data_IF_293276901244
#
_entry.id   IF_293276901244
#
_cell.length_a   1.000
_cell.length_b   1.000
_cell.length_c   1.000
_cell.angle_alpha   90.00
_cell.angle_beta   90.00
_cell.angle_gamma   90.00
#
_symmetry.space_group_name_H-M   'P 1'
#
loop_
_entity.id
_entity.type
_entity.pdbx_description
1 polymer ?
#
# COMPACT_ATOMS: atom_id res chain seq x y z
N UNK A 1 1.30 -6.67 -23.76
CA UNK A 1 1.99 -5.66 -23.89
C UNK A 1 1.94 -4.94 -22.27
N UNK A 2 3.35 -4.19 -22.09
CA UNK A 2 3.16 -3.40 -20.69
C UNK A 2 2.42 -2.20 -20.97
N UNK A 3 1.75 -1.70 -19.99
CA UNK A 3 0.64 -0.59 -19.56
C UNK A 3 1.39 0.85 -20.21
N UNK A 4 0.91 1.55 -21.06
CA UNK A 4 1.53 2.61 -21.40
C UNK A 4 1.72 3.54 -19.90
N UNK A 5 1.02 3.34 -18.93
CA UNK A 5 0.75 3.96 -17.82
C UNK A 5 2.10 3.53 -16.61
N UNK A 6 2.19 4.47 -15.56
CA UNK A 6 3.09 4.13 -14.19
C UNK A 6 1.80 5.04 -13.50
N UNK A 7 1.15 3.77 -12.48
CA UNK A 7 -0.03 3.70 -11.95
C UNK A 7 0.60 4.06 -10.67
N UNK A 8 -0.45 4.62 -9.69
CA UNK A 8 -0.20 4.78 -8.12
C UNK A 8 0.06 3.22 -7.44
N UNK A 9 -0.34 2.07 -7.67
CA UNK A 9 0.00 0.99 -7.64
C UNK A 9 1.58 0.32 -7.84
N UNK A 10 1.54 1.15 -8.86
CA UNK A 10 2.78 0.53 -9.59
C UNK A 10 3.97 1.62 -8.38
N UNK A 11 3.87 2.52 -8.01
CA UNK A 11 4.45 3.22 -7.49
C UNK A 11 4.41 3.31 -5.94
N UNK A 12 3.32 2.63 -5.46
CA UNK A 12 3.22 1.98 -3.90
C UNK A 12 4.26 0.91 -3.86
N UNK A 13 4.50 0.07 -4.76
CA UNK A 13 5.25 -1.37 -5.20
C UNK A 13 6.67 -0.61 -5.08
N UNK A 14 6.84 0.33 -5.42
CA UNK A 14 8.64 0.94 -5.37
C UNK A 14 9.11 1.16 -4.46
N UNK A 15 7.32 1.89 -3.78
CA UNK A 15 8.08 2.23 -2.43
C UNK A 15 8.14 1.30 -1.62
N UNK A 16 7.56 0.28 -1.78
CA UNK A 16 8.44 -0.93 -0.73
C UNK A 16 9.78 -1.50 -1.50
N UNK A 17 9.96 -1.52 -2.23
CA UNK A 17 11.40 -1.85 -3.02
C UNK A 17 11.40 -1.38 -4.46
N UNK A 18 12.43 -0.55 -5.37
CA UNK A 18 12.10 -0.43 -6.39
C UNK A 18 12.59 -1.63 -7.30
N UNK A 19 12.98 -2.47 -7.00
CA UNK A 19 13.46 -3.88 -8.23
C UNK A 19 12.17 -5.05 -8.06
N UNK A 20 11.10 -4.55 -7.80
CA UNK A 20 9.69 -5.42 -7.29
C UNK A 20 9.56 -4.81 -8.98
N UNK A 21 9.19 -3.44 -9.27
CA UNK A 21 8.69 -3.41 -10.70
C UNK A 21 9.18 -4.14 -11.53
N UNK A 22 10.38 -4.59 -12.03
CA UNK A 22 10.53 -5.16 -12.78
C UNK A 22 10.46 -6.92 -12.89
N UNK A 23 10.31 -6.88 -11.40
CA UNK A 23 9.75 -8.71 -11.55
C UNK A 23 8.17 -8.86 -11.65
N UNK A 24 7.63 -7.65 -11.28
CA UNK A 24 6.16 -7.91 -10.86
C UNK A 24 5.70 -7.28 -12.81
N UNK A 25 6.70 -6.95 -13.72
CA UNK A 25 6.11 -6.57 -14.63
C UNK A 25 6.54 -7.68 -15.63
N UNK A 26 7.51 -8.56 -15.09
CA UNK A 26 8.02 -9.99 -15.89
C UNK A 26 7.09 -11.48 -14.95
N UNK A 27 5.99 -11.11 -14.65
CA UNK A 27 5.44 -12.46 -14.20
C UNK A 27 5.53 -13.95 -14.92
N UNK A 28 5.86 -14.04 -16.24
CA UNK A 28 6.07 -15.26 -17.23
C UNK A 28 7.41 -15.99 -16.81
N UNK A 29 8.26 -14.87 -16.06
CA UNK A 29 9.77 -15.21 -15.67
C UNK A 29 9.95 -15.64 -14.00
N UNK A 30 9.02 -14.32 -13.46
CA UNK A 30 9.48 -14.23 -11.76
C UNK A 30 7.90 -14.72 -11.29
N UNK A 31 8.09 -15.68 -10.35
CA UNK A 31 7.20 -16.36 -9.01
C UNK A 31 6.82 -15.57 -8.08
N UNK A 32 5.28 -15.30 -7.91
CA UNK A 32 5.31 -14.50 -6.65
C UNK A 32 4.20 -15.28 -5.73
N UNK A 33 4.77 -15.04 -4.39
CA UNK A 33 4.45 -15.84 -3.19
C UNK A 33 2.95 -15.26 -3.15
N UNK A 34 2.94 -14.43 -3.08
CA UNK A 34 1.39 -13.58 -2.85
C UNK A 34 0.01 -14.26 -2.99
N UNK A 35 0.02 -15.33 -2.03
CA UNK A 35 -0.93 -16.13 -2.19
C UNK A 35 -2.18 -15.26 -2.03
N UNK A 36 -3.39 -15.74 -2.73
CA UNK A 36 -4.77 -14.92 -2.28
C UNK A 36 -5.05 -16.07 -0.96
N UNK A 37 -5.27 -15.24 0.15
CA UNK A 37 -5.06 -15.18 1.52
C UNK A 37 -6.51 -15.01 1.41
N UNK A 38 -7.45 -15.93 2.22
CA UNK A 38 -9.01 -15.78 2.40
C UNK A 38 -9.20 -14.34 3.77
N UNK A 39 -8.20 -14.45 4.81
CA UNK A 39 -8.25 -12.84 5.49
C UNK A 39 -7.38 -11.40 4.69
N UNK A 40 -6.90 -11.47 3.32
CA UNK A 40 -6.64 -10.57 2.63
C UNK A 40 -8.06 -10.21 1.85
N UNK A 41 -8.68 -11.44 1.17
CA UNK A 41 -9.93 -11.38 0.81
C UNK A 41 -11.12 -10.40 1.34
N UNK A 42 -10.81 -10.99 2.69
CA UNK A 42 -12.01 -10.05 3.96
C UNK A 42 -11.54 -8.52 4.28
N UNK A 43 -10.06 -8.46 3.84
CA UNK A 43 -9.58 -7.13 4.51
C UNK A 43 -10.10 -6.76 3.03
N UNK A 44 -10.00 -7.10 2.21
CA UNK A 44 -10.10 -6.10 0.50
C UNK A 44 -11.58 -5.84 0.35
N UNK A 45 -12.60 -6.83 1.01
CA UNK A 45 -14.06 -6.51 1.16
C UNK A 45 -14.56 -5.40 2.17
N UNK A 46 -13.98 -5.28 3.03
CA UNK A 46 -14.00 -4.08 4.20
C UNK A 46 -13.74 -2.67 3.13
N UNK A 47 -12.22 -3.05 2.31
CA UNK A 47 -12.15 -1.62 1.70
C UNK A 47 -12.95 -1.15 0.61
N UNK A 48 -13.73 -2.20 0.13
CA UNK A 48 -14.94 -1.63 -0.94
C UNK A 48 -16.04 -1.75 -0.10
N UNK A 49 -16.19 -1.91 0.65
CA UNK A 49 -17.77 -1.69 1.85
C UNK A 49 -17.33 -0.02 2.06
N UNK A 50 -16.01 0.47 2.78
CA UNK A 50 -16.05 1.79 3.10
C UNK A 50 -15.91 2.62 1.54
N UNK A 51 -15.56 2.71 0.46
CA UNK A 51 -15.27 3.39 -0.75
C UNK A 51 -16.69 3.51 -1.08
N UNK A 52 -17.77 2.28 -1.21
CA UNK A 52 -18.70 2.45 -1.61
C UNK A 52 -19.58 3.55 -0.58
N UNK A 53 -19.26 3.37 1.32
CA UNK A 53 -20.56 3.95 1.86
C UNK A 53 -19.91 5.74 1.63
N UNK A 54 -18.47 5.64 1.41
CA UNK A 54 -17.95 7.18 1.05
C UNK A 54 -18.68 7.84 -0.04
N UNK A 55 -19.04 7.13 -0.90
CA UNK A 55 -19.51 7.68 -2.32
C UNK A 55 -20.98 8.19 -2.15
N UNK A 56 -21.62 7.05 -0.79
CA UNK A 56 -23.60 7.46 -0.49
C UNK A 56 -23.12 9.10 0.51
N UNK A 57 -22.12 9.12 1.25
CA UNK A 57 -21.82 10.67 1.85
C UNK A 57 -21.89 11.57 0.92
N UNK A 58 -21.05 11.09 -0.55
CA UNK A 58 -20.89 12.56 -1.52
C UNK A 58 -22.09 12.46 -2.16
N UNK A 59 -22.84 11.37 -2.59
CA UNK A 59 -24.28 11.49 -3.45
C UNK A 59 -25.06 12.65 -3.80
N UNK A 60 -25.02 13.30 -4.91
CA UNK A 60 -26.05 14.60 -5.02
C UNK A 60 -26.47 14.76 -6.56
N UNK A 61 -26.87 15.51 -6.75
CA UNK A 61 -27.20 16.27 -8.14
C UNK A 61 -26.00 15.97 -9.05
N UNK A 62 -24.73 16.54 -8.28
CA UNK A 62 -23.85 16.98 -9.43
C UNK A 62 -22.67 15.92 -9.26
N UNK A 63 -23.10 14.66 -8.97
CA UNK A 63 -22.14 13.66 -8.66
C UNK A 63 -22.37 12.73 -9.62
N UNK A 64 -20.95 12.40 -10.02
CA UNK A 64 -20.43 11.44 -11.23
C UNK A 64 -20.06 9.84 -11.02
N UNK A 65 -20.24 9.05 -11.41
CA UNK A 65 -19.55 8.11 -10.83
C UNK A 65 -18.82 7.26 -12.39
N UNK A 66 -17.12 7.26 -12.26
CA UNK A 66 -16.64 6.77 -13.53
C UNK A 66 -16.36 4.99 -13.27
N UNK A 67 -17.18 4.69 -12.28
CA UNK A 67 -15.94 3.19 -11.89
C UNK A 67 -16.19 2.05 -13.05
N UNK A 68 -17.15 2.24 -13.79
CA UNK A 68 -17.27 1.35 -14.66
C UNK A 68 -17.04 1.89 -16.27
N UNK A 69 -16.26 3.01 -16.05
CA UNK A 69 -15.50 3.16 -17.19
C UNK A 69 -13.94 2.55 -17.51
N UNK A 70 -13.77 2.34 -18.70
CA UNK A 70 -12.10 2.43 -18.74
C UNK A 70 -11.40 3.54 -18.48
N UNK A 71 -9.99 3.62 -18.42
CA UNK A 71 -9.04 4.36 -18.73
C UNK A 71 -9.17 5.52 -19.39
N UNK A 72 -9.29 5.21 -20.86
CA UNK A 72 -9.40 6.02 -22.04
C UNK A 72 -10.84 7.18 -22.08
N UNK A 73 -11.88 5.75 -21.27
CA UNK A 73 -13.32 6.53 -21.14
C UNK A 73 -13.46 7.77 -20.07
N UNK A 74 -12.43 6.70 -18.96
CA UNK A 74 -12.81 7.87 -17.66
C UNK A 74 -11.72 9.09 -17.77
N UNK A 75 -10.69 8.96 -18.43
CA UNK A 75 -9.92 10.49 -18.69
C UNK A 75 -10.51 11.51 -19.48
N UNK A 76 -11.11 10.79 -20.47
CA UNK A 76 -12.08 11.56 -21.67
C UNK A 76 -13.07 12.37 -20.47
N UNK A 77 -13.68 11.75 -19.63
CA UNK A 77 -15.01 12.12 -19.31
C UNK A 77 -14.53 12.74 -18.24
N UNK A 78 -13.59 12.69 -17.37
CA UNK A 78 -13.24 13.68 -16.47
C UNK A 78 -12.78 15.19 -16.79
N UNK A 79 -11.74 15.08 -17.79
CA UNK A 79 -11.39 15.81 -18.68
C UNK A 79 -12.81 17.29 -18.87
N UNK A 80 -13.97 16.63 -19.01
CA UNK A 80 -15.47 17.22 -19.82
C UNK A 80 -15.74 17.91 -18.55
N UNK A 81 -16.23 17.19 -17.51
CA UNK A 81 -16.63 17.11 -16.01
C UNK A 81 -15.65 18.34 -15.43
N UNK A 82 -14.53 18.29 -15.64
CA UNK A 82 -13.74 19.61 -14.97
C UNK A 82 -13.95 21.21 -15.57
N UNK A 83 -14.43 21.25 -16.97
CA UNK A 83 -15.33 22.40 -17.35
C UNK A 83 -16.41 23.08 -16.70
N UNK A 84 -17.04 22.07 -15.59
CA UNK A 84 -17.93 22.83 -14.53
C UNK A 84 -17.08 23.74 -13.09
N UNK A 85 -17.97 24.33 -12.94
CA UNK A 85 -18.12 24.98 -11.53
C UNK A 85 -17.42 24.47 -10.68
N UNK A 86 -18.45 23.58 -10.83
CA UNK A 86 -18.56 22.81 -9.42
C UNK A 86 -19.21 21.17 -9.97
N UNK A 87 -17.97 20.38 -9.66
CA UNK A 87 -18.82 18.48 -9.52
C UNK A 87 -17.56 17.69 -8.96
N UNK A 88 -18.82 16.90 -8.38
CA UNK A 88 -17.79 15.96 -7.49
C UNK A 88 -18.01 14.09 -8.70
N UNK A 89 -16.62 13.73 -8.49
CA UNK A 89 -16.42 12.67 -9.47
C UNK A 89 -15.81 11.88 -9.14
N UNK A 90 -16.67 10.27 -8.74
CA UNK A 90 -16.03 9.09 -8.30
C UNK A 90 -14.75 8.01 -9.49
N UNK A 91 -14.15 7.96 -8.90
CA UNK A 91 -12.50 6.98 -9.74
C UNK A 91 -12.59 8.12 -11.33
N UNK A 92 -12.41 9.55 -10.70
CA UNK A 92 -12.00 10.55 -11.46
C UNK A 92 -10.47 9.80 -12.16
N UNK A 93 -10.49 9.67 -13.12
CA UNK A 93 -8.96 9.49 -13.98
C UNK A 93 -8.36 10.88 -14.39
N UNK A 94 -7.23 11.24 -14.28
CA UNK A 94 -6.21 12.24 -15.04
C UNK A 94 -4.63 11.15 -14.70
N UNK A 95 -4.19 12.18 -16.18
CA UNK A 95 -3.00 11.48 -16.69
C UNK A 95 -2.26 12.73 -16.91
N UNK A 96 -0.97 12.85 -16.38
CA UNK A 96 -0.01 13.67 -17.11
C UNK A 96 1.48 12.86 -17.52
N UNK A 97 2.00 12.96 -18.81
CA UNK A 97 2.75 11.88 -19.94
C UNK A 97 2.35 10.57 -19.39
N UNK A 98 3.15 10.19 -18.94
CA UNK A 98 2.89 8.25 -18.69
C UNK A 98 2.16 8.41 -16.95
N UNK A 99 2.31 9.10 -16.80
CA UNK A 99 1.76 8.81 -15.05
C UNK A 99 0.18 8.84 -15.05
N UNK A 100 -0.43 8.12 -14.08
CA UNK A 100 -2.02 7.87 -14.38
C UNK A 100 -2.55 8.09 -12.81
N UNK A 101 -3.28 8.85 -12.22
CA UNK A 101 -4.17 8.63 -11.03
C UNK A 101 -5.32 8.16 -11.61
N UNK A 102 -6.17 7.50 -10.39
CA UNK A 102 -7.23 7.65 -9.84
C UNK A 102 -7.83 7.61 -8.96
N UNK A 103 -8.61 8.67 -8.77
CA UNK A 103 -9.01 9.02 -7.48
C UNK A 103 -10.24 8.59 -6.82
N UNK A 104 -10.50 7.96 -5.72
CA UNK A 104 -11.61 7.41 -5.24
C UNK A 104 -12.59 8.64 -5.25
N UNK A 105 -12.34 9.80 -5.05
CA UNK A 105 -13.47 11.04 -5.01
C UNK A 105 -12.52 11.87 -5.13
N UNK A 106 -13.16 12.73 -6.32
CA UNK A 106 -12.32 14.30 -6.60
C UNK A 106 -13.82 15.32 -6.40
N UNK A 107 -13.37 16.80 -5.64
CA UNK A 107 -14.69 17.46 -5.24
C UNK A 107 -13.49 18.59 -6.25
N UNK A 108 -14.67 18.88 -7.31
CA UNK A 108 -14.06 20.49 -7.83
C UNK A 108 -15.23 21.40 -7.09
N UNK A 109 -14.65 22.34 -6.57
CA UNK A 109 -15.65 23.73 -6.57
C UNK A 109 -14.86 25.00 -6.84
N UNK A 110 -15.15 25.26 -8.17
CA UNK A 110 -14.25 26.72 -8.64
C UNK A 110 -13.35 26.32 -9.33
N UNK A 111 -12.05 26.84 -8.80
CA UNK A 111 -10.92 26.57 -8.81
C UNK A 111 -10.24 25.70 -7.66
N UNK A 112 -11.05 24.98 -6.76
CA UNK A 112 -10.62 24.12 -5.66
C UNK A 112 -10.66 22.57 -6.08
N UNK A 113 -9.62 21.81 -5.98
CA UNK A 113 -9.60 20.48 -5.97
C UNK A 113 -9.86 19.85 -5.08
N UNK A 114 -10.15 18.96 -4.86
CA UNK A 114 -9.91 18.44 -3.47
C UNK A 114 -10.09 16.89 -3.90
N UNK A 115 -8.86 16.35 -3.75
CA UNK A 115 -8.76 14.60 -3.89
C UNK A 115 -8.97 13.78 -2.47
N UNK A 116 -10.03 13.05 -2.25
CA UNK A 116 -9.81 12.15 -1.10
C UNK A 116 -9.71 10.48 -1.49
N UNK A 117 -8.85 10.33 -1.04
CA UNK A 117 -8.61 8.75 -1.07
C UNK A 117 -8.99 8.41 0.44
N UNK A 118 -9.71 7.12 0.23
CA UNK A 118 -10.53 6.84 1.20
C UNK A 118 -10.15 5.19 1.86
N UNK A 119 -9.85 4.99 3.14
CA UNK A 119 -9.22 3.91 3.57
C UNK A 119 -9.87 3.41 4.54
N UNK A 120 -10.23 2.22 4.95
CA UNK A 120 -10.55 1.13 5.94
C UNK A 120 -10.26 1.07 7.28
N UNK A 121 -8.95 2.28 7.44
CA UNK A 121 -8.43 2.49 8.60
C UNK A 121 -9.24 3.60 9.42
N UNK A 122 -9.19 2.89 10.82
CA UNK A 122 -9.70 3.83 11.93
C UNK A 122 -8.73 5.16 12.18
N UNK A 123 -9.66 6.15 13.08
CA UNK A 123 -9.23 7.34 13.48
C UNK A 123 -9.62 8.05 14.39
N UNK A 124 -9.28 8.64 15.26
CA UNK A 124 -9.58 8.86 16.72
C UNK A 124 -8.54 10.54 16.60
N UNK A 125 -9.61 11.36 16.32
CA UNK A 125 -9.03 12.74 15.94
C UNK A 125 -8.47 13.27 17.60
N UNK A 126 -8.33 12.92 18.80
CA UNK A 126 -8.56 13.32 19.72
C UNK A 126 -6.94 12.21 20.42
N UNK A 127 -6.52 11.74 19.55
CA UNK A 127 -5.19 10.86 20.11
C UNK A 127 -4.54 10.35 18.83
N UNK A 128 -4.62 10.05 17.84
CA UNK A 128 -4.17 9.85 16.26
C UNK A 128 -3.78 11.49 15.73
N UNK A 129 -1.92 10.91 15.70
CA UNK A 129 -1.31 11.73 14.46
C UNK A 129 -0.29 10.77 13.69
N UNK A 130 -0.45 11.59 12.31
CA UNK A 130 0.40 11.13 11.55
C UNK A 130 1.60 11.13 11.51
N UNK A 131 2.19 12.38 11.55
CA UNK A 131 3.16 12.76 12.56
C UNK A 131 3.38 11.92 13.86
N UNK A 132 5.04 11.58 13.92
CA UNK A 132 5.38 10.77 15.00
C UNK A 132 6.16 11.99 15.84
N UNK A 133 5.96 11.64 17.31
CA UNK A 133 6.37 12.53 18.19
C UNK A 133 8.02 13.14 18.04
N UNK A 134 8.93 12.19 17.41
CA UNK A 134 10.04 12.47 17.31
C UNK A 134 10.15 13.13 15.57
N UNK A 135 9.15 13.32 14.85
CA UNK A 135 9.50 13.70 13.38
C UNK A 135 9.32 12.40 12.74
N UNK A 136 9.07 12.59 11.71
CA UNK A 136 8.89 11.98 10.21
C UNK A 136 7.67 11.17 10.82
N UNK A 137 7.33 10.33 9.61
CA UNK A 137 5.92 9.27 9.30
C UNK A 137 5.81 8.33 9.75
N UNK A 138 4.81 7.29 10.38
CA UNK A 138 4.56 6.03 10.92
C UNK A 138 4.66 5.42 9.82
N UNK A 139 5.09 3.98 9.58
CA UNK A 139 4.83 2.97 8.63
C UNK A 139 3.70 3.00 8.33
N UNK A 140 2.81 2.73 8.89
CA UNK A 140 1.40 2.61 8.68
C UNK A 140 1.25 3.57 8.16
N UNK A 141 0.86 4.93 8.40
CA UNK A 141 0.15 6.19 7.33
C UNK A 141 1.36 6.21 6.23
N UNK A 142 2.85 6.12 6.20
CA UNK A 142 3.21 6.45 5.15
C UNK A 142 3.11 6.14 3.49
N UNK A 143 2.33 4.53 3.84
CA UNK A 143 1.85 3.89 2.48
C UNK A 143 1.07 4.83 2.02
N UNK A 144 -0.09 5.14 2.33
CA UNK A 144 -0.92 6.42 2.67
C UNK A 144 -1.09 7.56 2.03
N UNK A 145 -0.21 8.53 2.88
CA UNK A 145 0.48 9.59 2.43
C UNK A 145 1.59 9.67 0.75
N UNK A 146 2.07 8.59 0.83
CA UNK A 146 2.51 8.01 -0.63
C UNK A 146 1.49 7.74 -2.12
N UNK A 147 0.38 7.37 -1.37
CA UNK A 147 -0.82 6.58 -2.30
C UNK A 147 -1.34 8.41 -2.86
N UNK A 148 -2.01 9.19 -1.65
CA UNK A 148 -2.47 10.66 -2.43
C UNK A 148 -1.47 11.38 -2.35
N UNK A 149 0.10 11.40 -2.44
CA UNK A 149 0.90 12.67 -2.71
C UNK A 149 1.44 11.75 -4.13
N UNK A 150 1.29 10.96 -4.70
CA UNK A 150 1.36 10.78 -6.07
C UNK A 150 0.23 10.89 -6.87
N UNK A 151 -0.67 10.59 -6.70
CA UNK A 151 -2.30 11.55 -7.04
C UNK A 151 -2.19 13.33 -7.01
N UNK A 152 -1.59 13.79 -5.87
CA UNK A 152 -1.58 15.29 -6.10
C UNK A 152 0.01 15.47 -7.15
N UNK A 153 0.81 14.64 -7.09
CA UNK A 153 1.69 14.84 -7.95
C UNK A 153 1.10 15.18 -9.01
N UNK A 154 0.55 13.72 -9.88
CA UNK A 154 0.30 14.07 -11.20
C UNK A 154 -1.03 14.89 -11.40
N UNK A 155 -2.03 15.17 -10.33
CA UNK A 155 -3.02 15.86 -11.05
C UNK A 155 -2.16 18.11 -10.77
N UNK A 156 -1.66 17.79 -10.40
CA UNK A 156 -0.82 19.61 -10.06
C UNK A 156 -0.21 19.54 -11.40
N UNK A 157 0.12 18.29 -11.97
CA UNK A 157 1.22 18.92 -13.26
C UNK A 157 -0.13 18.72 -14.41
N UNK A 158 -0.99 17.80 -14.50
CA UNK A 158 -1.84 17.95 -15.82
C UNK A 158 -3.04 19.34 -15.68
N UNK A 159 -3.17 20.06 -13.97
CA UNK A 159 -3.78 21.35 -13.90
C UNK A 159 -3.21 22.15 -13.30
N UNK A 160 -2.09 22.99 -13.76
CA UNK A 160 -1.37 23.60 -12.80
C UNK A 160 -1.72 25.38 -12.50
N UNK A 161 -3.14 25.23 -13.20
CA UNK A 161 -3.68 26.77 -12.37
C UNK A 161 -4.87 26.36 -11.76
N UNK A 162 -5.21 24.92 -11.12
CA UNK A 162 -6.26 24.58 -10.04
C UNK A 162 -5.68 24.41 -8.62
N UNK A 163 -5.96 25.07 -7.34
CA UNK A 163 -5.67 24.88 -6.18
C UNK A 163 -5.97 23.30 -6.01
N UNK A 164 -5.29 22.44 -5.31
CA UNK A 164 -5.40 21.34 -4.63
C UNK A 164 -5.45 21.11 -3.40
N UNK A 165 -6.15 20.74 -2.87
CA UNK A 165 -5.61 19.84 -1.38
C UNK A 165 -5.95 18.76 -1.58
N UNK A 166 -5.56 18.07 -0.35
CA UNK A 166 -5.58 15.94 -0.35
C UNK A 166 -6.24 15.58 1.46
N UNK A 167 -6.67 14.82 1.24
CA UNK A 167 -6.88 14.13 2.17
C UNK A 167 -7.35 12.70 2.38
N UNK A 168 -7.38 11.66 3.67
CA UNK A 168 -7.80 10.80 3.77
C UNK A 168 -9.04 10.54 4.43
N UNK A 169 -9.93 9.40 3.87
CA UNK A 169 -10.82 9.74 4.11
C UNK A 169 -10.68 8.48 5.38
N UNK A 170 -11.12 8.69 6.42
CA UNK A 170 -11.04 7.34 7.48
C UNK A 170 -12.70 6.44 7.99
N UNK A 171 -12.66 5.29 8.65
CA UNK A 171 -13.39 5.72 9.62
C UNK A 171 -13.21 6.61 11.38
N UNK A 172 -14.12 7.01 11.40
CA UNK A 172 -14.28 7.78 12.54
C UNK A 172 -14.51 6.79 13.79
N UNK A 173 -13.30 6.45 14.76
CA UNK A 173 -13.69 6.27 16.06
C UNK A 173 -14.15 6.13 16.95
N UNK A 174 -14.95 7.55 16.61
CA UNK A 174 -15.60 8.14 17.91
C UNK A 174 -16.71 8.20 17.38
N UNK A 175 -17.52 7.50 16.05
CA UNK A 175 -19.00 7.98 15.60
C UNK A 175 -19.04 6.74 16.03
N UNK A 176 -20.92 6.96 16.48
CA UNK A 176 -21.99 5.84 16.83
C UNK A 176 -22.40 5.28 15.24
N UNK A 177 -22.33 4.18 15.00
CA UNK A 177 -23.02 3.53 13.82
C UNK A 177 -24.55 3.86 13.91
N UNK A 178 -25.40 4.57 13.38
CA UNK A 178 -26.71 4.84 13.54
C UNK A 178 -27.74 4.13 12.94
N UNK A 179 -27.17 2.84 12.15
CA UNK A 179 -28.25 1.59 12.14
C UNK A 179 -27.43 0.62 12.30
N UNK A 180 -28.42 -0.42 12.93
CA UNK A 180 -27.56 -2.15 13.52
C UNK A 180 -27.09 -2.58 12.01
N UNK A 181 -26.04 -3.38 11.71
CA UNK A 181 -26.06 -4.37 11.12
C UNK A 181 -25.54 -3.36 9.20
N UNK A 182 -25.17 -2.18 9.34
CA UNK A 182 -24.95 -1.31 8.17
C UNK A 182 -23.95 -1.93 7.52
N UNK A 183 -22.68 -2.68 7.63
CA UNK A 183 -21.97 -3.42 7.05
C UNK A 183 -22.47 -4.62 5.60
N UNK A 184 -24.21 -5.09 6.41
CA UNK A 184 -24.59 -6.14 5.94
C UNK A 184 -25.71 -5.71 5.03
N UNK A 185 -26.21 -3.95 5.08
CA UNK A 185 -26.55 -3.96 4.04
C UNK A 185 -26.11 -3.51 2.99
N UNK A 186 -24.64 -3.04 2.86
CA UNK A 186 -23.97 -2.83 1.65
C UNK A 186 -23.29 -4.50 1.05
N UNK A 187 -23.44 -5.13 0.64
CA UNK A 187 -23.42 -6.69 -0.11
C UNK A 187 -22.33 -6.08 -0.81
N UNK A 188 -21.15 -7.08 -1.00
CA UNK A 188 -20.08 -6.90 -1.85
C UNK A 188 -19.77 -8.65 -2.83
N UNK A 189 -20.01 -8.75 -3.60
CA UNK A 189 -19.76 -10.06 -4.70
C UNK A 189 -18.72 -9.62 -5.94
N UNK A 190 -18.48 -10.51 -6.07
CA UNK A 190 -17.41 -10.82 -7.37
C UNK A 190 -18.51 -11.70 -8.29
N UNK A 191 -18.28 -11.13 -9.57
CA UNK A 191 -19.14 -11.70 -11.02
C UNK A 191 -18.23 -12.59 -11.06
N UNK A 192 -18.55 -13.76 -11.90
CA UNK A 192 -17.44 -14.70 -12.58
C UNK A 192 -16.22 -14.07 -13.36
N UNK A 193 -15.95 -12.91 -13.91
CA UNK A 193 -15.15 -12.51 -14.29
C UNK A 193 -14.45 -11.86 -13.74
N UNK A 194 -14.67 -11.59 -12.16
CA UNK A 194 -13.52 -10.98 -10.76
C UNK A 194 -14.37 -9.73 -10.78
N UNK A 195 -15.32 -9.36 -11.49
CA UNK A 195 -15.32 -7.45 -11.11
C UNK A 195 -16.33 -7.30 -9.83
N UNK A 196 -15.99 -6.39 -9.33
CA UNK A 196 -16.85 -6.30 -8.01
C UNK A 196 -18.22 -5.80 -7.62
N UNK A 197 -19.08 -6.43 -7.46
CA UNK A 197 -20.80 -6.06 -7.98
C UNK A 197 -21.43 -5.31 -6.15
N UNK A 198 -21.55 -4.52 -6.07
CA UNK A 198 -21.88 -3.80 -5.00
C UNK A 198 -23.47 -4.02 -5.24
N UNK A 199 -24.53 -4.36 -4.23
CA UNK A 199 -25.91 -4.65 -4.08
C UNK A 199 -26.15 -4.08 -2.82
N UNK A 200 -27.61 -3.52 -2.50
CA UNK A 200 -28.01 -3.27 -1.54
C UNK A 200 -28.03 -1.82 -0.70
N UNK A 201 -27.33 -0.97 -1.59
CA UNK A 201 -27.18 0.43 -1.38
C UNK A 201 -28.28 1.38 -1.65
N UNK A 202 -28.92 0.85 -2.69
CA UNK A 202 -29.85 1.44 -3.21
C UNK A 202 -31.69 1.14 -1.81
N UNK A 203 -31.23 0.36 -0.86
CA UNK A 203 -32.03 0.28 0.44
C UNK A 203 -31.22 1.18 1.86
N UNK A 204 -30.47 1.86 1.48
CA UNK A 204 -29.57 2.86 2.34
C UNK A 204 -30.84 3.90 2.29
N UNK A 205 -30.89 4.61 3.58
CA UNK A 205 -32.05 5.46 3.78
C UNK A 205 -31.31 6.72 4.47
N UNK A 206 -32.00 7.99 5.00
CA UNK A 206 -31.29 9.36 5.32
C UNK A 206 -30.76 8.57 6.76
N UNK A 207 -31.67 7.95 7.17
CA UNK A 207 -31.28 7.47 8.86
C UNK A 207 -29.95 6.41 8.67
N UNK A 208 -29.81 5.73 7.62
CA UNK A 208 -28.75 5.04 7.69
C UNK A 208 -26.88 5.37 7.53
N UNK A 209 -27.89 6.97 7.11
CA UNK A 209 -26.50 7.82 6.86
C UNK A 209 -26.25 8.95 7.60
N UNK A 210 -27.22 8.89 8.93
CA UNK A 210 -27.41 10.02 9.73
C UNK A 210 -26.43 10.40 10.23
N UNK A 211 -25.41 9.49 10.86
CA UNK A 211 -24.38 9.78 11.37
C UNK A 211 -23.19 9.53 10.32
N UNK A 212 -22.05 10.54 10.10
CA UNK A 212 -20.80 10.24 9.44
C UNK A 212 -20.00 9.12 9.83
N UNK A 213 -20.16 8.39 9.34
CA UNK A 213 -18.84 7.05 10.36
C UNK A 213 -17.50 7.10 9.22
N UNK A 214 -17.64 8.36 8.42
CA UNK A 214 -16.17 9.02 8.04
C UNK A 214 -15.87 9.91 7.95
N UNK A 215 -14.59 10.45 8.64
CA UNK A 215 -13.61 11.88 8.79
C UNK A 215 -12.55 11.55 7.85
N UNK A 216 -12.57 13.19 7.54
CA UNK A 216 -11.61 13.60 6.49
C UNK A 216 -10.66 14.34 7.10
N UNK A 217 -9.37 13.90 6.86
CA UNK A 217 -8.20 14.80 7.36
C UNK A 217 -7.24 15.33 6.59
N UNK A 218 -7.17 16.49 6.07
CA UNK A 218 -6.26 17.45 5.65
C UNK A 218 -4.96 16.38 5.41
N UNK A 219 -4.26 16.16 4.70
CA UNK A 219 -2.71 15.54 5.07
C UNK A 219 -2.01 16.11 3.62
N UNK A 220 -1.96 17.62 3.71
CA UNK A 220 -1.46 18.43 2.83
C UNK A 220 0.21 18.70 3.17
N UNK A 221 0.14 18.70 4.62
CA UNK A 221 1.59 19.00 5.21
C UNK A 221 1.98 17.74 5.60
N UNK A 222 1.59 16.26 5.82
CA UNK A 222 2.43 15.23 5.19
C UNK A 222 3.21 15.27 3.90
N UNK A 223 2.01 15.35 3.19
CA UNK A 223 2.65 15.31 1.39
C UNK A 223 3.76 16.09 1.48
N UNK A 224 3.51 17.32 1.74
CA UNK A 224 4.66 18.47 1.70
C UNK A 224 6.09 17.75 2.54
N UNK A 225 5.66 17.06 3.73
CA UNK A 225 7.00 16.90 4.20
C UNK A 225 7.75 15.72 3.19
N UNK A 226 7.28 14.77 2.92
CA UNK A 226 7.93 13.52 1.87
C UNK A 226 7.90 13.94 0.33
N UNK A 227 7.68 15.44 0.13
CA UNK A 227 7.67 16.21 -1.16
C UNK A 227 9.02 16.55 -1.07
N UNK A 228 9.35 17.39 0.07
CA UNK A 228 10.13 18.47 -0.04
C UNK A 228 11.52 18.24 0.89
N UNK A 229 10.99 17.08 2.04
CA UNK A 229 12.00 17.44 2.97
C UNK A 229 13.00 15.94 2.90
N UNK A 230 12.07 14.71 2.18
CA UNK A 230 12.80 13.39 2.48
C UNK A 230 13.27 13.41 0.87
N UNK A 231 14.22 12.74 1.14
CA UNK A 231 15.65 12.13 0.26
C UNK A 231 15.04 10.42 -0.41
N UNK A 232 14.67 10.59 -1.50
CA UNK A 232 14.85 9.37 -2.16
C UNK A 232 16.14 8.74 -3.13
N UNK A 233 16.10 7.56 -3.35
CA UNK A 233 17.61 6.97 -4.44
C UNK A 233 17.77 7.97 -5.03
N UNK A 234 19.05 8.64 -5.58
CA UNK A 234 19.78 9.15 -6.24
C UNK A 234 19.84 10.88 -5.59
N UNK A 235 19.53 11.24 -4.41
CA UNK A 235 19.30 12.79 -3.83
C UNK A 235 17.78 13.04 -4.53
N UNK A 236 16.75 12.52 -5.09
CA UNK A 236 15.87 12.93 -5.67
C UNK A 236 14.91 13.45 -4.37
N UNK A 237 14.12 14.40 -5.02
CA UNK A 237 13.08 14.68 -4.12
C UNK A 237 11.93 13.94 -4.56
N UNK A 238 10.36 13.45 -4.58
CA UNK A 238 9.20 13.11 -4.27
C UNK A 238 8.96 13.07 -5.88
N UNK A 239 8.66 14.12 -6.53
CA UNK A 239 8.45 14.47 -8.06
C UNK A 239 9.93 14.45 -8.76
N UNK A 240 10.69 13.92 -8.84
CA UNK A 240 11.90 13.36 -9.52
C UNK A 240 11.78 12.19 -9.15
N UNK A 241 11.57 11.32 -8.46
CA UNK A 241 11.89 9.90 -8.11
C UNK A 241 10.44 9.49 -8.56
N UNK A 242 9.45 9.83 -8.46
CA UNK A 242 8.02 9.48 -9.44
C UNK A 242 8.46 8.89 -10.89
N UNK A 243 9.36 10.35 -11.68
CA UNK A 243 9.64 10.48 -13.03
C UNK A 243 10.66 9.57 -13.03
N UNK A 244 11.46 8.80 -12.20
CA UNK A 244 12.59 8.14 -12.14
C UNK A 244 11.75 6.57 -12.55
N UNK A 245 11.22 6.64 -11.63
CA UNK A 245 10.57 4.82 -11.64
C UNK A 245 9.78 5.05 -12.65
N UNK A 246 9.13 6.04 -13.00
CA UNK A 246 8.16 5.76 -14.04
C UNK A 246 8.90 5.39 -15.93
N UNK A 247 10.34 6.03 -15.47
CA UNK A 247 11.05 5.77 -16.60
C UNK A 247 11.58 4.23 -16.65
N UNK A 248 12.39 4.41 -15.22
CA UNK A 248 12.47 2.54 -15.46
C UNK A 248 11.74 1.43 -15.37
N UNK A 249 10.33 1.60 -15.27
CA UNK A 249 9.66 0.77 -15.24
C UNK A 249 9.09 0.76 -16.68
N UNK A 250 8.68 1.95 -17.65
CA UNK A 250 8.09 1.79 -19.09
C UNK A 250 9.29 1.27 -19.89
N UNK A 251 10.73 1.08 -19.61
CA UNK A 251 12.10 0.65 -20.60
C UNK A 251 12.47 -0.58 -19.68
N UNK A 252 11.07 -1.35 -18.74
CA UNK A 252 11.85 -2.48 -18.74
C UNK A 252 12.84 -2.61 -17.91
N UNK A 253 13.70 -1.51 -16.92
CA UNK A 253 15.16 -1.10 -16.73
C UNK A 253 14.74 -1.38 -15.15
N UNK A 254 15.76 -3.02 -14.95
CA UNK A 254 15.65 -3.70 -13.44
C UNK A 254 16.75 -2.82 -12.82
N UNK A 255 16.03 -1.99 -11.43
CA UNK A 255 17.18 -1.17 -10.67
C UNK A 255 17.85 -1.80 -9.37
N UNK A 256 18.99 -1.84 -9.33
CA UNK A 256 19.65 -2.31 -8.72
C UNK A 256 19.28 -2.45 -7.16
N UNK A 257 19.17 -3.87 -6.68
CA UNK A 257 18.92 -4.41 -5.22
C UNK A 257 19.17 -3.59 -4.19
N UNK A 258 18.57 -3.31 -3.10
CA UNK A 258 19.18 -2.79 -2.19
C UNK A 258 18.62 -3.99 -0.92
N UNK A 259 19.32 -4.85 -0.60
CA UNK A 259 18.85 -6.09 0.13
C UNK A 259 19.05 -5.71 1.75
N UNK A 260 18.19 -6.21 2.49
CA UNK A 260 18.07 -5.73 4.11
C UNK A 260 17.10 -6.72 4.85
N UNK A 261 16.16 -6.10 5.66
CA UNK A 261 15.23 -7.17 6.26
C UNK A 261 14.17 -6.72 5.74
N UNK A 262 13.53 -5.67 4.77
CA UNK A 262 12.36 -6.10 3.55
C UNK A 262 12.24 -7.20 3.09
N UNK A 263 13.82 -7.45 3.01
CA UNK A 263 13.53 -9.04 1.76
C UNK A 263 12.85 -10.18 2.69
N UNK A 264 13.14 -10.08 4.00
CA UNK A 264 12.06 -11.17 5.24
C UNK A 264 10.68 -11.91 4.29
N UNK A 265 9.90 -10.03 3.89
CA UNK A 265 8.52 -10.10 3.83
C UNK A 265 8.10 -10.11 2.15
N UNK A 266 9.27 -10.28 1.55
CA UNK A 266 9.39 -9.72 -0.08
C UNK A 266 8.80 -11.14 -0.63
N UNK A 267 7.58 -10.20 -1.81
CA UNK A 267 6.73 -11.47 -2.60
C UNK A 267 7.67 -12.69 -3.74
N UNK A 268 8.57 -12.20 -3.27
CA UNK A 268 9.43 -12.87 -4.75
C UNK A 268 10.84 -13.88 -3.69
N UNK A 269 10.41 -13.63 -2.57
CA UNK A 269 11.00 -14.74 -1.59
C UNK A 269 10.62 -16.13 -1.91
N UNK A 270 10.58 -17.02 -2.80
CA UNK A 270 10.11 -18.31 -3.45
C UNK A 270 11.45 -19.38 -2.57
N UNK A 271 10.69 -20.29 -1.91
CA UNK A 271 11.52 -20.98 -1.77
C UNK A 271 11.96 -21.97 -2.91
N UNK A 272 13.35 -22.19 -3.25
CA UNK A 272 14.21 -22.76 -3.67
C UNK A 272 13.41 -24.52 -4.46
N UNK A 273 12.93 -24.75 -3.81
CA UNK A 273 11.82 -26.20 -3.68
C UNK A 273 10.37 -25.94 -4.69
N UNK A 274 9.83 -24.76 -4.42
CA UNK A 274 8.73 -24.47 -5.05
C UNK A 274 8.96 -23.91 -6.54
N UNK A 275 10.52 -23.78 -7.10
CA UNK A 275 10.76 -23.30 -8.55
C UNK A 275 10.51 -24.03 -9.36
N UNK A 276 9.43 -24.33 -10.00
CA UNK A 276 9.30 -25.04 -11.25
C UNK A 276 10.25 -25.12 -12.78
N UNK A 277 10.70 -25.36 -13.43
CA UNK A 277 11.46 -25.50 -14.35
C UNK A 277 10.84 -24.37 -15.59
N UNK A 278 12.00 -23.42 -15.72
CA UNK A 278 11.76 -21.87 -16.35
C UNK A 278 11.47 -20.78 -15.39
N UNK A 279 11.30 -20.62 -14.67
CA UNK A 279 10.85 -20.04 -13.46
C UNK A 279 11.96 -19.73 -12.50
N UNK A 280 11.90 -18.41 -12.03
CA UNK A 280 12.95 -17.65 -11.36
C UNK A 280 12.41 -17.24 -9.76
N UNK A 281 12.86 -16.66 -8.78
CA UNK A 281 12.74 -16.15 -7.36
C UNK A 281 13.46 -15.02 -7.76
N UNK A 282 12.95 -13.86 -7.80
CA UNK A 282 13.61 -12.12 -7.62
C UNK A 282 13.97 -12.00 -6.46
N UNK A 283 14.20 -12.96 -5.41
CA UNK A 283 14.47 -13.16 -3.96
C UNK A 283 16.35 -13.19 -4.50
N UNK A 284 16.57 -14.07 -5.05
CA UNK A 284 17.48 -15.30 -5.48
C UNK A 284 18.54 -14.32 -6.81
N UNK A 285 18.22 -13.62 -7.33
CA UNK A 285 18.43 -12.97 -8.53
C UNK A 285 19.11 -11.57 -7.35
N UNK A 286 18.03 -11.04 -6.70
CA UNK A 286 18.95 -9.77 -5.78
C UNK A 286 19.93 -10.13 -4.86
N UNK A 287 20.24 -11.34 -3.87
CA UNK A 287 21.31 -11.53 -3.40
C UNK A 287 22.01 -12.34 -4.39
N UNK A 288 22.32 -12.58 -5.56
CA UNK A 288 23.45 -13.20 -6.19
C UNK A 288 23.86 -11.60 -6.80
N UNK A 289 23.44 -10.87 -6.94
CA UNK A 289 23.57 -9.67 -7.58
C UNK A 289 24.47 -8.49 -6.36
N UNK A 290 23.88 -8.38 -5.52
CA UNK A 290 24.28 -7.68 -4.36
C UNK A 290 25.35 -8.45 -2.93
N UNK A 291 25.31 -9.98 -2.89
CA UNK A 291 26.47 -10.46 -2.36
C UNK A 291 26.71 -11.71 -2.89
N UNK A 292 26.87 -11.49 -4.31
CA UNK A 292 27.85 -12.87 -4.89
C UNK A 292 27.27 -14.41 -4.64
N UNK A 293 25.51 -13.94 -3.84
CA UNK A 293 25.04 -15.91 -3.24
C UNK A 293 25.69 -16.60 -4.71
N UNK A 294 25.97 -18.48 -4.23
CA UNK A 294 25.67 -19.24 -5.11
C UNK A 294 24.33 -20.57 -4.66
N UNK A 295 24.34 -21.12 -5.16
CA UNK A 295 22.98 -22.05 -5.01
C UNK A 295 23.48 -22.92 -3.61
N UNK A 296 24.19 -22.99 -2.79
CA UNK A 296 24.51 -23.44 -1.55
C UNK A 296 23.65 -22.29 -0.76
N UNK A 297 24.08 -20.97 -0.82
CA UNK A 297 23.99 -20.35 0.66
C UNK A 297 22.13 -20.22 0.64
N UNK A 298 21.39 -20.51 -0.58
CA UNK A 298 20.13 -20.10 -0.25
C UNK A 298 19.82 -21.48 0.41
N UNK A 299 20.08 -22.55 0.78
CA UNK A 299 19.76 -23.40 1.41
C UNK A 299 19.96 -23.15 3.32
N UNK A 300 21.36 -22.20 3.21
CA UNK A 300 21.29 -21.78 4.36
C UNK A 300 20.77 -21.36 5.74
N UNK A 301 20.06 -21.29 6.88
CA UNK A 301 19.53 -20.62 7.61
C UNK A 301 20.07 -18.87 7.53
N UNK A 302 18.92 -18.34 6.76
CA UNK A 302 19.05 -16.94 6.60
C UNK A 302 18.92 -15.84 8.12
N UNK A 303 19.61 -14.90 8.31
CA UNK A 303 19.20 -13.72 9.39
C UNK A 303 17.92 -13.16 9.21
N UNK A 304 17.46 -13.43 8.38
CA UNK A 304 15.78 -12.91 7.89
C UNK A 304 14.87 -13.33 8.80
N UNK A 305 15.22 -15.31 8.84
CA UNK A 305 14.21 -16.06 9.41
C UNK A 305 14.05 -15.79 10.89
N UNK A 306 15.71 -14.66 11.68
CA UNK A 306 15.50 -15.34 13.21
C UNK A 306 14.36 -14.33 13.66
N UNK A 307 13.64 -14.76 14.41
CA UNK A 307 12.33 -14.67 15.13
C UNK A 307 13.00 -13.06 16.10
N UNK A 308 12.05 -12.40 15.77
CA UNK A 308 12.14 -11.03 16.71
C UNK A 308 13.27 -10.65 16.58
N UNK A 309 13.99 -10.41 16.30
CA UNK A 309 15.04 -9.50 15.87
C UNK A 309 15.29 -8.41 14.24
N UNK A 310 15.48 -7.43 15.84
CA UNK A 310 15.19 -6.06 15.07
C UNK A 310 16.01 -5.66 14.68
N UNK A 311 17.63 -5.89 14.28
CA UNK A 311 18.67 -5.30 13.92
C UNK A 311 19.22 -6.26 12.47
N UNK A 312 18.57 -6.83 12.01
CA UNK A 312 18.50 -7.44 10.58
C UNK A 312 19.28 -6.79 9.74
N UNK A 313 19.13 -5.53 9.27
CA UNK A 313 19.72 -4.40 8.27
C UNK A 313 21.42 -4.12 8.90
N UNK A 314 21.45 -4.37 10.30
CA UNK A 314 23.01 -4.06 10.83
C UNK A 314 24.04 -5.29 10.14
N UNK A 315 23.29 -6.36 10.71
CA UNK A 315 23.70 -7.58 10.28
C UNK A 315 24.14 -7.75 8.58
N UNK A 316 23.15 -7.58 7.95
CA UNK A 316 23.24 -7.37 6.24
C UNK A 316 24.41 -6.73 6.11
N UNK A 317 24.21 -5.14 6.56
CA UNK A 317 25.11 -4.35 6.13
C UNK A 317 26.65 -4.78 6.66
N UNK A 318 27.11 -5.78 7.71
CA UNK A 318 27.93 -6.19 8.00
C UNK A 318 28.74 -7.29 7.40
N UNK A 319 28.20 -7.99 6.12
CA UNK A 319 28.06 -9.32 5.55
C UNK A 319 27.83 -10.21 6.33
N UNK A 320 26.98 -10.44 7.44
CA UNK A 320 26.44 -11.39 8.18
C UNK A 320 25.37 -11.76 7.93
N UNK A 321 24.77 -12.89 6.85
CA UNK A 321 24.09 -13.34 6.19
C UNK A 321 23.15 -14.14 6.80
N UNK A 322 23.96 -15.35 7.72
CA UNK A 322 23.78 -16.91 7.96
C UNK A 322 22.95 -16.60 9.38
N UNK A 323 22.63 -17.71 9.86
CA UNK A 323 22.25 -18.28 11.65
C UNK A 323 23.11 -18.80 12.30
N UNK A 324 24.54 -18.86 11.47
CA UNK A 324 25.63 -19.58 12.37
C UNK A 324 26.98 -18.22 12.03
N UNK A 325 26.95 -17.61 11.51
CA UNK A 325 27.24 -16.25 11.95
C UNK A 325 26.99 -15.18 13.07
N UNK A 326 26.00 -15.45 13.60
CA UNK A 326 25.63 -14.42 14.77
C UNK A 326 25.79 -15.60 15.84
N UNK A 327 26.40 -14.67 16.59
CA UNK A 327 27.27 -15.10 18.47
C UNK A 327 25.61 -15.03 18.94
N UNK A 328 25.12 -16.21 19.74
CA UNK A 328 24.03 -16.39 20.92
C UNK A 328 23.89 -15.30 21.78
N UNK A 329 25.07 -13.93 22.39
CA UNK A 329 25.07 -13.18 22.98
C UNK A 329 24.41 -11.75 22.13
N UNK A 330 24.26 -12.11 20.85
CA UNK A 330 24.15 -10.72 19.99
C UNK A 330 22.60 -10.83 19.75
N UNK A 331 21.82 -11.53 19.46
CA UNK A 331 20.56 -12.47 19.77
C UNK A 331 19.78 -12.33 20.44
N UNK A 332 20.35 -12.09 21.76
CA UNK A 332 19.89 -12.48 22.99
C UNK A 332 19.27 -10.52 23.95
N UNK A 333 17.69 -11.07 23.89
CA UNK A 333 17.40 -9.57 24.37
C UNK A 333 18.35 -9.05 25.38
N UNK A 334 18.94 -7.97 25.70
CA UNK A 334 19.77 -7.58 27.18
C UNK A 334 18.24 -8.05 28.11
N UNK A 335 19.10 -8.50 29.42
CA UNK A 335 18.40 -8.97 29.97
C UNK A 335 17.62 -7.73 31.26
N UNK A 336 16.52 -7.45 30.83
CA UNK A 336 15.24 -7.00 31.29
C UNK A 336 14.99 -7.68 32.08
N UNK A 337 14.99 -7.68 33.55
CA UNK A 337 14.75 -8.35 34.39
C UNK A 337 13.20 -8.28 34.85
N UNK A 338 12.23 -9.15 34.23
CA UNK A 338 11.20 -9.57 34.33
C UNK A 338 11.35 -11.03 35.00
N UNK A 339 11.05 -11.46 36.17
CA UNK A 339 10.54 -13.06 36.74
C UNK A 339 9.98 -13.59 35.66
N UNK A 340 10.66 -14.59 35.36
CA UNK A 340 10.51 -16.00 34.95
C UNK A 340 9.40 -16.60 35.88
N UNK A 341 8.16 -16.39 36.24
CA UNK A 341 7.22 -17.53 37.03
C UNK A 341 7.35 -19.16 36.19
N UNK A 342 8.05 -19.61 36.89
CA UNK A 342 8.28 -21.29 36.61
C UNK A 342 7.16 -21.70 35.79
N UNK A 343 7.49 -21.99 34.35
CA UNK A 343 6.66 -23.22 33.71
C UNK A 343 7.19 -24.26 33.85
N UNK A 344 6.91 -25.46 34.83
CA UNK A 344 7.18 -27.12 34.74
C UNK A 344 7.18 -27.59 33.53
N UNK A 345 8.09 -27.96 32.87
CA UNK A 345 7.58 -29.19 31.70
C UNK A 345 7.12 -30.21 32.37
N UNK A 346 5.94 -30.91 32.22
CA UNK A 346 6.16 -32.17 32.22
C UNK A 346 7.06 -33.19 31.32
N UNK A 347 7.82 -34.15 32.07
CA UNK A 347 8.78 -35.31 31.47
C UNK A 347 7.74 -36.24 32.11
N UNK A 348 7.60 -36.94 31.25
CA UNK A 348 7.20 -38.26 30.84
C UNK A 348 8.61 -39.02 30.93
N UNK A 349 8.24 -40.20 32.33
CA UNK A 349 8.93 -41.42 32.47
C UNK A 349 8.15 -42.30 32.52
N UNK A 350 8.30 -43.10 31.48
CA UNK A 350 8.12 -44.52 31.22
C UNK A 350 9.12 -45.74 31.78
N UNK A 351 8.41 -46.21 32.65
CA UNK A 351 9.11 -47.71 32.95
C UNK A 351 10.46 -47.86 33.48
N UNK A 352 10.95 -48.48 34.21
CA UNK A 352 10.39 -50.45 34.19
C UNK A 352 11.09 -50.73 35.75
N UNK A 353 10.34 -51.74 36.49
CA UNK A 353 10.66 -52.36 37.71
C UNK A 353 12.05 -52.64 38.63
#
# INVERSE_FOLDING_TARGET
MPSEFFTKSKFLLAMECPTKLYYHANPEIYLNNRTSDPFLEALAKAGFQVGVLAKCYYQGADSIDLSNLNTEQALYKTKELLKKDNVIIFEAAVAYNHLLLRADILVKNDNHIRLIEVKSSTWDSTKDSIFMKKGGISQDWLSYIYDVAFQKYVFKKAYPNLRISAYLGLLNKSASCPASGLNQKIRISRTKNGQVKVSGVEKLNAADLSDKLLIEINVDNEITYVSEEVKYRNELKLGGYIEYLANCSLNGQKLNPSIGKICANCEFRVLHTKLVSGKKSGFEECWREACHFEERDFKRPSVLDIWNYTRRDELIKNGVYFQDQVEENEILPKKNSIKLKRMKFYRKKTHQR
#
